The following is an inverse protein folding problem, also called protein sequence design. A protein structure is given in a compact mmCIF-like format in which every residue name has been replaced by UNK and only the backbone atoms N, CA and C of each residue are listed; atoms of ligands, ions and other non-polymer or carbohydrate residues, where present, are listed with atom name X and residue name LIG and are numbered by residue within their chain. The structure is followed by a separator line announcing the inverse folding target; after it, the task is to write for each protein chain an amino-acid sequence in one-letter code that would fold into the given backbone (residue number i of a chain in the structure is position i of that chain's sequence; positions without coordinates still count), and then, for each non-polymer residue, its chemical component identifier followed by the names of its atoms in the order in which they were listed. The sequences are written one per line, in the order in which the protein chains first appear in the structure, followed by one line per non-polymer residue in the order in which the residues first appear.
data_IF_071544570986
#
_entry.id   IF_071544570986
#
_cell.length_a   1.000
_cell.length_b   1.000
_cell.length_c   1.000
_cell.angle_alpha   90.00
_cell.angle_beta   90.00
_cell.angle_gamma   90.00
#
_symmetry.space_group_name_H-M   'P 1'
#
loop_
_entity.id
_entity.type
_entity.pdbx_description
1 polymer ?
#
# COMPACT_ATOMS: atom_id res chain seq x y z
N UNK A 1 26.34 -6.82 16.92
CA UNK A 1 25.54 -6.51 15.82
C UNK A 1 26.95 -6.11 14.83
N UNK A 2 26.61 -7.22 13.92
CA UNK A 2 27.39 -6.93 12.23
C UNK A 2 26.95 -6.13 11.67
N UNK A 3 27.74 -5.30 10.70
CA UNK A 3 27.93 -4.19 9.98
C UNK A 3 26.86 -4.29 8.89
N UNK A 4 26.22 -3.06 8.79
CA UNK A 4 25.47 -3.18 7.17
C UNK A 4 26.27 -3.33 5.71
N UNK A 5 26.84 -4.21 5.65
CA UNK A 5 27.65 -4.44 4.69
C UNK A 5 27.00 -4.82 3.10
N UNK A 6 25.36 -3.75 2.55
CA UNK A 6 25.21 -3.85 1.77
C UNK A 6 25.09 -2.05 1.29
N UNK A 7 25.61 -1.37 1.74
CA UNK A 7 24.83 0.13 1.02
C UNK A 7 23.49 0.62 1.35
N UNK A 8 22.55 -0.24 1.78
CA UNK A 8 20.95 -0.09 2.08
C UNK A 8 20.69 0.90 3.44
N UNK A 9 19.70 1.60 3.20
CA UNK A 9 19.26 2.24 4.36
C UNK A 9 19.04 1.23 5.72
N UNK A 10 19.39 1.59 6.71
CA UNK A 10 19.00 0.81 8.42
C UNK A 10 18.09 0.04 8.51
N UNK A 11 16.58 0.82 8.16
CA UNK A 11 15.11 0.39 7.68
C UNK A 11 15.11 -0.86 7.15
N UNK A 12 15.87 -1.25 5.97
CA UNK A 12 15.28 -2.21 4.90
C UNK A 12 15.44 -3.59 5.54
N UNK A 13 16.13 -3.97 6.95
CA UNK A 13 16.53 -5.09 7.17
C UNK A 13 16.97 -6.23 6.64
N UNK A 14 16.63 -7.47 6.36
CA UNK A 14 16.78 -8.84 5.63
C UNK A 14 15.80 -9.54 4.67
N UNK A 15 14.72 -9.09 4.95
CA UNK A 15 13.25 -9.57 4.40
C UNK A 15 13.04 -9.53 2.79
N UNK A 16 13.09 -10.52 2.26
CA UNK A 16 13.31 -10.17 0.62
C UNK A 16 12.66 -9.70 -0.01
N UNK A 17 11.37 -9.40 0.50
CA UNK A 17 10.17 -8.58 0.01
C UNK A 17 10.49 -7.18 0.17
N UNK A 18 11.13 -6.35 1.94
CA UNK A 18 11.52 -5.46 1.65
C UNK A 18 12.51 -5.22 1.34
N UNK A 19 13.62 -6.01 0.66
CA UNK A 19 15.08 -5.32 0.18
C UNK A 19 14.67 -5.21 -1.16
N UNK A 20 13.95 -5.71 -1.96
CA UNK A 20 13.15 -5.64 -3.09
C UNK A 20 12.79 -4.12 -3.77
N UNK A 21 11.71 -4.28 -2.50
CA UNK A 21 11.00 -2.73 -2.37
C UNK A 21 11.86 -1.67 -2.30
N UNK A 22 13.09 -1.74 -1.07
CA UNK A 22 13.95 -1.03 -1.01
C UNK A 22 14.99 -0.77 -2.32
N UNK A 23 15.57 -1.62 -3.14
CA UNK A 23 16.08 -1.56 -3.82
C UNK A 23 15.98 -1.17 -5.55
N UNK A 24 14.57 -1.38 -5.43
CA UNK A 24 13.69 -0.60 -7.08
C UNK A 24 12.52 -0.30 -7.17
N UNK A 25 12.09 0.37 -6.07
CA UNK A 25 11.12 0.92 -5.52
C UNK A 25 11.37 2.44 -4.97
N UNK A 26 11.89 1.78 -3.75
CA UNK A 26 11.62 2.89 -2.82
C UNK A 26 12.91 4.76 -3.06
N UNK A 27 12.36 5.30 -3.33
CA UNK A 27 13.30 6.72 -3.96
C UNK A 27 13.40 6.36 -4.77
N UNK A 28 13.07 5.81 -6.09
CA UNK A 28 13.07 5.37 -7.48
C UNK A 28 12.07 6.83 -8.08
N UNK A 29 12.19 7.44 -8.49
CA UNK A 29 10.96 8.80 -9.25
C UNK A 29 10.55 8.00 -10.39
N UNK A 30 8.60 8.30 -9.89
CA UNK A 30 7.72 7.76 -10.52
C UNK A 30 7.40 8.62 -10.74
N UNK A 31 6.14 8.83 -12.49
CA UNK A 31 5.97 9.93 -12.72
C UNK A 31 4.38 9.68 -13.27
N UNK A 32 3.98 8.40 -13.58
CA UNK A 32 2.80 7.59 -13.65
C UNK A 32 1.73 7.96 -12.52
N UNK A 33 0.82 8.82 -12.94
CA UNK A 33 -0.20 8.94 -11.97
C UNK A 33 -0.93 8.39 -11.14
N UNK A 34 -1.22 6.75 -11.47
CA UNK A 34 -2.06 6.22 -11.26
C UNK A 34 -1.02 5.24 -9.94
N UNK A 35 0.05 5.22 -10.47
CA UNK A 35 1.06 4.71 -9.02
C UNK A 35 1.30 5.53 -8.00
N UNK A 36 1.33 6.80 -8.80
CA UNK A 36 1.72 8.07 -7.01
C UNK A 36 0.33 7.92 -6.21
N UNK A 37 -1.00 7.76 -7.00
CA UNK A 37 -2.00 7.60 -6.53
C UNK A 37 -2.21 6.52 -5.91
N UNK A 38 -1.89 5.04 -6.11
CA UNK A 38 -2.01 3.79 -5.34
C UNK A 38 -0.78 3.79 -4.12
N UNK A 39 0.58 4.54 -4.52
CA UNK A 39 1.33 4.76 -3.11
C UNK A 39 0.88 5.69 -2.03
N UNK A 40 0.15 6.78 -2.42
CA UNK A 40 -0.63 8.02 -1.28
C UNK A 40 -1.61 7.20 -0.25
N UNK A 41 -2.25 6.16 -1.16
CA UNK A 41 -3.68 5.28 -0.73
C UNK A 41 -2.72 4.34 0.10
N UNK A 42 -2.01 3.94 0.09
CA UNK A 42 -0.78 2.65 0.54
C UNK A 42 -0.15 2.97 1.84
N UNK A 43 0.12 4.69 1.55
CA UNK A 43 0.90 5.29 3.02
C UNK A 43 -0.42 5.51 3.82
N UNK A 44 -1.38 5.66 3.31
CA UNK A 44 -2.93 6.12 4.25
C UNK A 44 -2.82 4.94 4.65
N UNK A 45 -2.89 3.61 4.32
CA UNK A 45 -3.12 2.18 5.40
C UNK A 45 -1.91 1.72 6.22
N UNK A 46 -0.97 2.38 5.99
CA UNK A 46 0.40 2.63 6.87
C UNK A 46 -0.45 2.83 8.32
N UNK A 47 -0.76 3.87 8.51
CA UNK A 47 -1.17 4.73 9.90
C UNK A 47 -1.27 3.62 11.19
N UNK A 48 -0.58 3.37 11.65
CA UNK A 48 -0.52 2.42 13.18
C UNK A 48 0.26 1.17 12.97
N UNK A 49 0.98 0.93 11.74
CA UNK A 49 0.91 -0.40 10.83
C UNK A 49 2.25 -0.40 10.47
N UNK A 50 2.82 -1.76 10.65
CA UNK A 50 4.49 -1.29 9.98
C UNK A 50 4.20 -1.18 8.37
N UNK A 51 4.85 -0.93 7.39
CA UNK A 51 5.06 -0.69 6.37
C UNK A 51 5.14 -2.48 5.29
N UNK A 52 5.98 -2.99 6.20
CA UNK A 52 5.95 -4.17 4.93
C UNK A 52 4.64 -5.37 5.42
N UNK A 53 3.59 -4.96 6.64
CA UNK A 53 2.39 -5.18 6.47
C UNK A 53 1.44 -4.81 5.42
N UNK A 54 1.67 -3.40 4.78
CA UNK A 54 0.91 -3.41 3.49
C UNK A 54 1.59 -3.71 2.23
N UNK A 55 3.01 -3.87 2.29
CA UNK A 55 3.52 -4.32 1.04
C UNK A 55 3.26 -5.80 1.03
N UNK A 56 3.08 -6.74 1.95
CA UNK A 56 2.31 -8.09 2.02
C UNK A 56 1.11 -8.07 0.86
N UNK A 57 0.62 -6.74 1.90
CA UNK A 57 -0.97 -6.77 0.93
C UNK A 57 -1.00 -6.55 0.15
N UNK A 58 -0.14 -5.91 -0.70
CA UNK A 58 -0.55 -5.05 -1.89
C UNK A 58 -1.26 -5.23 -3.36
N UNK A 59 -0.93 -6.36 -3.64
CA UNK A 59 -1.63 -7.34 -4.97
C UNK A 59 -3.37 -7.37 -4.27
N UNK A 60 -3.67 -7.84 -2.89
CA UNK A 60 -4.93 -7.92 -2.11
C UNK A 60 -5.23 -6.30 -2.58
N UNK A 61 -4.69 -5.62 -2.04
CA UNK A 61 -5.17 -4.11 -2.13
C UNK A 61 -5.18 -3.62 -3.43
N UNK A 62 -4.23 -4.11 -4.58
CA UNK A 62 -4.55 -3.39 -6.12
C UNK A 62 -5.91 -4.31 -6.63
N UNK A 63 -6.71 -5.53 -6.43
CA UNK A 63 -7.28 -6.45 -6.48
C UNK A 63 -8.66 -5.37 -5.66
N UNK A 64 -8.90 -5.66 -4.46
CA UNK A 64 -9.80 -5.18 -3.88
C UNK A 64 -10.05 -3.38 -4.57
N UNK A 65 -8.88 -2.74 -4.94
CA UNK A 65 -9.52 -1.26 -5.10
C UNK A 65 -9.25 -1.08 -6.87
N UNK A 66 -9.59 -2.03 -7.24
CA UNK A 66 -10.01 -2.00 -8.59
C UNK A 66 -9.02 -1.33 -9.75
N UNK A 67 -7.50 -2.23 -9.25
CA UNK A 67 -5.88 -1.87 -9.48
C UNK A 67 -5.96 -0.13 -9.59
N UNK A 68 -6.47 0.82 -8.25
CA UNK A 68 -6.51 1.98 -7.99
C UNK A 68 -7.13 2.91 -9.51
N UNK A 69 -7.91 2.26 -9.85
CA UNK A 69 -8.70 3.46 -10.83
C UNK A 69 -9.41 4.92 -10.17
N UNK A 70 -9.34 5.84 -10.41
CA UNK A 70 -9.76 6.96 -9.26
C UNK A 70 -10.97 7.31 -9.54
N UNK A 71 -11.49 7.14 -11.20
CA UNK A 71 -12.69 7.27 -11.90
C UNK A 71 -13.50 6.12 -11.46
N UNK A 72 -13.39 4.96 -11.13
CA UNK A 72 -14.13 3.90 -10.36
C UNK A 72 -14.32 4.30 -8.76
N UNK A 73 -13.37 4.46 -8.58
CA UNK A 73 -12.96 4.51 -6.99
C UNK A 73 -13.86 5.74 -6.22
N UNK A 74 -14.18 6.68 -7.22
CA UNK A 74 -15.03 8.16 -6.84
C UNK A 74 -16.32 8.24 -6.81
N UNK A 75 -16.68 7.01 -7.64
CA UNK A 75 -18.32 6.51 -7.61
C UNK A 75 -18.66 5.68 -6.87
N UNK A 76 -18.15 4.86 -5.36
CA UNK A 76 -18.11 4.23 -4.56
C UNK A 76 -18.97 4.65 -3.68
N UNK A 77 -19.84 3.76 -2.74
CA UNK A 77 -20.80 4.08 -1.98
C UNK A 77 -20.36 2.68 -0.69
N UNK A 78 -22.07 3.50 0.30
CA UNK A 78 -21.53 2.47 1.57
C UNK A 78 -21.65 0.95 1.13
N UNK A 79 -21.98 0.54 0.13
CA UNK A 79 -21.71 -0.48 -0.22
C UNK A 79 -20.65 -1.54 -0.27
N UNK A 80 -20.19 -0.39 -1.27
CA UNK A 80 -18.06 -0.80 -1.24
C UNK A 80 -17.31 -0.70 -0.07
N UNK A 81 -17.93 0.12 0.44
CA UNK A 81 -17.15 0.15 2.22
C UNK A 81 -17.23 -1.21 3.00
N UNK A 82 -18.83 -1.76 3.01
CA UNK A 82 -19.83 -2.92 3.93
C UNK A 82 -18.60 -3.99 2.89
N UNK A 83 -18.63 -3.93 1.67
CA UNK A 83 -17.49 -5.29 0.84
C UNK A 83 -16.23 -5.27 1.16
N UNK A 84 -15.73 -4.18 1.30
CA UNK A 84 -14.40 -4.03 1.45
C UNK A 84 -14.02 -3.90 2.94
N UNK A 85 -15.03 -3.90 4.42
CA UNK A 85 -15.38 -4.61 4.98
C UNK A 85 -14.90 -5.65 5.47
N UNK A 86 -15.23 -6.33 4.63
CA UNK A 86 -15.83 -7.89 4.66
C UNK A 86 -14.02 -8.88 4.24
N UNK A 87 -13.49 -7.97 3.05
CA UNK A 87 -11.95 -8.46 2.76
C UNK A 87 -10.89 -8.49 3.87
N UNK A 88 -10.74 -10.24 4.04
CA UNK A 88 -9.59 -10.29 4.84
C UNK A 88 -8.29 -9.92 4.52
N UNK A 89 -8.36 -9.77 3.03
CA UNK A 89 -6.61 -9.62 2.12
C UNK A 89 -6.22 -8.17 2.61
N UNK A 90 -6.92 -7.26 2.73
CA UNK A 90 -6.66 -5.64 3.27
C UNK A 90 -6.83 -5.68 4.79
N UNK A 91 -6.41 -4.06 4.61
CA UNK A 91 -7.08 -3.81 6.12
C UNK A 91 -8.15 -3.40 6.19
N UNK A 92 -8.96 -4.09 7.27
CA UNK A 92 -10.05 -3.91 7.41
C UNK A 92 -10.48 -2.78 8.62
N UNK A 93 -10.63 -1.36 7.76
CA UNK A 93 -10.63 -0.44 8.78
C UNK A 93 -11.55 0.56 8.09
N UNK A 94 -12.73 0.88 8.76
CA UNK A 94 -13.88 1.82 7.79
C UNK A 94 -13.48 3.37 7.46
N UNK A 95 -12.71 3.72 8.34
CA UNK A 95 -11.90 5.16 7.94
C UNK A 95 -10.94 5.69 6.99
N UNK A 96 -10.14 4.34 6.92
CA UNK A 96 -9.03 4.12 5.86
C UNK A 96 -9.89 3.97 4.63
N UNK A 97 -10.54 3.34 4.56
CA UNK A 97 -11.09 2.86 3.28
C UNK A 97 -11.74 3.72 2.97
N UNK A 98 -12.69 4.88 3.54
CA UNK A 98 -13.54 5.88 3.39
C UNK A 98 -12.62 7.04 2.47
N UNK A 99 -11.74 6.70 3.30
CA UNK A 99 -10.72 8.05 3.22
C UNK A 99 -9.86 7.86 1.67
N UNK A 100 -10.27 6.55 0.89
CA UNK A 100 -9.33 6.52 -0.54
C UNK A 100 -10.78 6.56 -1.35
N UNK A 101 -11.98 6.55 -1.09
CA UNK A 101 -13.41 7.04 -1.84
C UNK A 101 -13.24 8.17 -1.91
N UNK A 102 -13.60 9.24 -1.03
CA UNK A 102 -14.31 10.50 -1.05
C UNK A 102 -14.38 10.95 0.50
#
# INVERSE_FOLDING_TARGET
MEDQASGRCGWCGQEPLYVAYHDSEWGVAEYDSRALWEKLVLDGFQAGLAWITILRKRDAFRAAFEGFDPEVIAGWGEDDVVRLLGDAGIVRHRGKIEATIG
#
